data_IF_725184018474
#
_entry.id   IF_725184018474
#
_cell.length_a   1.000
_cell.length_b   1.000
_cell.length_c   1.000
_cell.angle_alpha   90.00
_cell.angle_beta   90.00
_cell.angle_gamma   90.00
#
_symmetry.space_group_name_H-M   'P 1'
#
loop_
_entity.id
_entity.type
_entity.pdbx_description
1 polymer ?
#
# COMPACT_ATOMS: atom_id res chain seq x y z
N UNK A 1 10.19 -7.20 6.30
CA UNK A 1 9.88 -5.82 7.18
C UNK A 1 8.51 -6.40 8.02
N UNK A 2 7.33 -5.63 6.94
CA UNK A 2 6.14 -5.77 7.94
C UNK A 2 5.59 -7.07 8.39
N UNK A 3 5.84 -7.91 8.02
CA UNK A 3 5.70 -9.36 8.96
C UNK A 3 6.19 -9.26 9.93
N UNK A 4 7.84 -9.40 10.27
CA UNK A 4 8.43 -9.09 10.80
C UNK A 4 7.82 -8.13 12.31
N UNK A 5 7.09 -6.79 12.17
CA UNK A 5 7.09 -5.85 13.30
C UNK A 5 5.37 -6.56 13.13
N UNK A 6 4.52 -7.10 12.72
CA UNK A 6 2.93 -7.61 12.59
C UNK A 6 3.61 -8.78 13.79
N UNK A 7 4.53 -9.75 13.85
CA UNK A 7 5.01 -10.78 14.40
C UNK A 7 5.44 -10.43 15.72
N UNK A 8 5.64 -9.38 16.19
CA UNK A 8 6.59 -8.73 16.64
C UNK A 8 7.69 -9.22 17.20
N UNK A 9 8.77 -9.48 15.60
CA UNK A 9 10.07 -9.49 16.18
C UNK A 9 10.50 -10.63 14.89
N UNK A 10 9.50 -11.60 14.27
CA UNK A 10 9.75 -12.85 13.41
C UNK A 10 9.10 -12.68 12.39
N UNK A 11 9.47 -13.75 11.52
CA UNK A 11 8.77 -13.76 10.27
C UNK A 11 8.68 -15.17 9.33
N UNK A 12 8.18 -15.76 8.57
CA UNK A 12 8.63 -17.01 7.95
C UNK A 12 9.16 -15.93 6.59
N UNK A 13 10.01 -17.23 5.79
CA UNK A 13 10.43 -17.01 4.83
C UNK A 13 9.09 -16.83 3.41
N UNK A 14 9.24 -15.47 2.99
CA UNK A 14 7.99 -15.63 2.04
C UNK A 14 8.21 -16.27 1.07
N UNK A 15 7.07 -17.09 0.67
CA UNK A 15 6.78 -18.02 -0.70
C UNK A 15 5.47 -18.07 -1.18
N UNK A 16 5.54 -18.48 -2.42
CA UNK A 16 3.66 -18.54 -2.75
C UNK A 16 3.63 -19.79 -3.33
N UNK A 17 4.12 -20.87 -3.50
CA UNK A 17 3.78 -22.30 -3.61
C UNK A 17 3.59 -22.44 -2.58
N UNK A 18 2.29 -23.67 -2.23
CA UNK A 18 1.75 -24.09 -1.31
C UNK A 18 1.71 -25.69 -1.21
N UNK A 19 1.96 -26.22 -2.21
CA UNK A 19 1.77 -27.76 -2.78
C UNK A 19 2.14 -27.74 -4.35
N UNK A 20 2.93 -28.83 -4.77
CA UNK A 20 3.70 -29.76 -5.89
C UNK A 20 3.04 -30.71 -6.07
N UNK A 21 1.95 -31.13 -6.77
CA UNK A 21 1.51 -32.38 -7.31
C UNK A 21 0.38 -32.57 -5.87
N UNK A 22 -0.03 -32.22 -5.07
CA UNK A 22 -1.01 -31.94 -4.07
C UNK A 22 -0.64 -32.03 -2.72
N UNK A 23 0.87 -32.34 -2.71
CA UNK A 23 1.63 -32.20 -1.69
C UNK A 23 2.24 -31.15 -1.24
N UNK A 24 1.62 -30.99 0.20
CA UNK A 24 2.38 -29.66 0.75
C UNK A 24 3.65 -29.71 0.69
N UNK A 25 4.33 -28.08 0.46
CA UNK A 25 5.98 -28.34 0.33
C UNK A 25 6.42 -28.10 2.07
N UNK A 26 7.26 -29.32 1.96
CA UNK A 26 8.05 -29.98 3.53
C UNK A 26 9.53 -29.23 3.77
N UNK A 27 9.70 -28.22 2.84
CA UNK A 27 11.45 -27.72 3.20
C UNK A 27 11.15 -26.87 4.29
N UNK A 28 11.49 -26.99 5.62
CA UNK A 28 11.62 -26.05 6.88
C UNK A 28 12.26 -24.83 6.76
N UNK A 29 12.43 -24.11 5.35
CA UNK A 29 13.06 -22.98 5.54
C UNK A 29 11.51 -21.57 4.75
N UNK A 30 10.87 -22.50 4.43
CA UNK A 30 9.13 -21.55 4.50
C UNK A 30 8.60 -21.97 5.65
N UNK A 31 8.81 -23.09 6.77
CA UNK A 31 7.79 -22.97 7.89
C UNK A 31 8.67 -22.67 9.20
N UNK A 32 9.93 -22.39 9.06
CA UNK A 32 10.08 -22.13 10.38
C UNK A 32 10.75 -20.50 10.92
N UNK A 33 10.33 -19.88 12.45
CA UNK A 33 10.78 -18.91 12.47
C UNK A 33 11.96 -18.28 12.68
N UNK A 34 12.14 -17.07 10.97
CA UNK A 34 12.94 -16.37 11.32
C UNK A 34 12.95 -14.81 12.05
N UNK A 35 14.34 -15.18 13.40
CA UNK A 35 13.86 -14.39 14.41
C UNK A 35 14.87 -12.99 13.97
N UNK A 36 14.72 -11.76 14.22
CA UNK A 36 15.28 -10.42 13.91
C UNK A 36 16.21 -10.26 15.46
N UNK A 37 17.38 -9.45 14.87
CA UNK A 37 17.67 -8.97 16.38
C UNK A 37 17.77 -8.33 17.02
N UNK A 38 15.93 -8.16 17.06
CA UNK A 38 15.53 -7.14 18.11
C UNK A 38 14.44 -7.58 19.00
N UNK A 39 14.94 -7.13 20.46
CA UNK A 39 13.64 -7.65 21.56
C UNK A 39 12.76 -7.24 21.40
N UNK A 40 11.63 -8.03 21.38
CA UNK A 40 10.07 -8.18 21.26
C UNK A 40 9.41 -7.11 21.93
N UNK A 41 10.58 -6.76 22.73
CA UNK A 41 9.76 -5.47 23.60
C UNK A 41 9.39 -3.86 22.94
N UNK A 42 10.83 -4.20 21.38
CA UNK A 42 10.24 -2.68 21.40
C UNK A 42 9.66 -2.30 20.02
N UNK A 43 8.85 -3.54 19.68
CA UNK A 43 7.75 -3.46 18.89
C UNK A 43 6.77 -2.79 18.99
N UNK A 44 6.36 -3.20 20.17
CA UNK A 44 5.22 -2.27 20.73
C UNK A 44 5.04 -0.83 20.52
N UNK A 45 6.22 0.38 20.46
CA UNK A 45 6.44 1.28 20.39
C UNK A 45 6.06 1.82 18.89
N UNK A 46 6.91 0.87 18.47
CA UNK A 46 6.64 0.49 17.18
C UNK A 46 5.42 0.64 16.32
N UNK A 47 4.14 -0.16 16.60
CA UNK A 47 3.03 -0.50 16.44
C UNK A 47 1.98 0.50 16.73
N UNK A 48 2.48 0.97 17.85
CA UNK A 48 1.26 2.52 18.58
C UNK A 48 1.93 3.54 17.70
N UNK A 49 3.04 3.84 16.98
CA UNK A 49 3.58 4.57 16.32
C UNK A 49 3.15 4.68 14.88
N UNK A 50 2.75 3.48 14.45
CA UNK A 50 2.23 2.70 12.96
C UNK A 50 0.79 2.60 13.46
N UNK A 51 -0.05 2.72 14.53
CA UNK A 51 -1.35 2.77 14.50
C UNK A 51 -2.18 3.99 14.47
N UNK A 52 -1.19 5.37 15.03
CA UNK A 52 -0.96 6.57 15.09
C UNK A 52 -1.15 7.32 13.27
N UNK A 53 -0.79 6.84 12.63
CA UNK A 53 -0.72 7.10 11.35
C UNK A 53 -2.05 6.77 10.60
N UNK A 54 -2.96 6.19 11.28
CA UNK A 54 -4.26 5.74 10.94
C UNK A 54 -5.35 6.92 12.03
N UNK A 55 -5.01 7.01 13.12
CA UNK A 55 -5.51 7.28 14.14
C UNK A 55 -5.39 9.07 13.84
N UNK A 56 -4.46 9.66 13.44
CA UNK A 56 -4.04 11.20 13.54
C UNK A 56 -3.48 11.74 12.56
N UNK A 57 -2.37 11.06 12.06
CA UNK A 57 -1.36 10.73 10.90
C UNK A 57 -1.79 10.99 9.55
N UNK A 58 -0.93 10.45 8.62
CA UNK A 58 -0.78 10.56 7.58
C UNK A 58 -2.48 9.72 6.56
N UNK A 59 -2.43 9.09 6.97
CA UNK A 59 -3.83 7.82 6.79
C UNK A 59 -4.66 7.85 7.14
N UNK A 60 -5.37 9.27 8.13
CA UNK A 60 -6.59 9.34 8.57
C UNK A 60 -8.06 8.98 7.93
N UNK A 61 -7.71 9.59 6.50
CA UNK A 61 -8.90 9.08 5.83
C UNK A 61 -8.99 7.77 5.47
N UNK A 62 -7.96 6.71 5.15
CA UNK A 62 -7.99 6.02 4.84
C UNK A 62 -8.34 4.35 5.76
N UNK A 63 -8.56 4.95 7.24
CA UNK A 63 -9.22 4.37 8.18
C UNK A 63 -10.27 3.18 7.88
N UNK A 64 -10.44 1.83 8.30
CA UNK A 64 -11.69 0.90 7.79
C UNK A 64 -12.20 1.06 9.19
N UNK A 65 -13.87 1.15 10.14
CA UNK A 65 -14.49 1.10 10.54
C UNK A 65 -14.62 -0.46 11.09
N UNK A 66 -13.83 -0.71 12.21
CA UNK A 66 -14.02 -1.87 13.09
C UNK A 66 -12.76 -2.28 12.64
N UNK A 67 -11.88 -2.24 12.14
CA UNK A 67 -10.38 -2.73 11.90
C UNK A 67 -8.98 -1.62 12.50
N UNK A 68 -8.44 -2.29 13.62
CA UNK A 68 -7.55 -1.27 13.46
C UNK A 68 -6.48 -1.76 12.95
N UNK A 69 -5.96 -0.86 11.80
CA UNK A 69 -5.25 -1.04 10.97
C UNK A 69 -3.67 -0.43 11.38
N UNK A 70 -2.32 -0.83 11.36
CA UNK A 70 -0.83 -0.43 12.11
C UNK A 70 -0.48 -0.57 10.17
N UNK A 71 0.01 0.76 9.71
CA UNK A 71 0.21 1.57 8.53
C UNK A 71 1.82 2.68 8.64
N UNK A 72 2.35 2.72 7.60
CA UNK A 72 2.80 3.41 7.54
C UNK A 72 2.83 4.32 5.78
N UNK A 73 2.90 5.53 5.85
CA UNK A 73 3.02 6.21 4.47
C UNK A 73 4.63 6.45 3.84
N UNK A 74 4.82 5.99 2.59
CA UNK A 74 5.81 6.34 1.86
C UNK A 74 5.52 7.46 1.01
N UNK A 75 6.73 8.10 0.45
CA UNK A 75 6.68 9.28 -0.43
C UNK A 75 8.31 9.22 -1.44
N UNK A 76 8.34 8.57 -2.56
CA UNK A 76 9.31 8.11 -3.25
C UNK A 76 9.69 9.08 -4.51
N UNK A 77 11.00 9.99 -4.18
CA UNK A 77 10.98 10.88 -5.26
C UNK A 77 11.06 9.83 -6.61
N UNK A 78 10.92 10.32 -7.90
CA UNK A 78 10.73 9.48 -8.95
C UNK A 78 11.73 10.38 -10.01
N UNK A 79 12.53 9.91 -10.48
CA UNK A 79 14.04 10.72 -11.62
C UNK A 79 13.92 9.96 -12.86
N UNK A 80 14.07 10.46 -13.96
CA UNK A 80 14.40 9.89 -15.26
C UNK A 80 15.44 10.60 -16.26
N UNK A 81 15.37 10.28 -16.97
CA UNK A 81 16.35 11.16 -18.18
C UNK A 81 15.79 11.54 -19.44
N UNK A 82 15.31 12.97 -19.59
CA UNK A 82 14.77 13.48 -20.67
C UNK A 82 15.87 13.91 -21.18
N UNK A 83 16.01 13.81 -23.14
CA UNK A 83 16.74 14.83 -23.42
C UNK A 83 18.41 14.77 -22.75
N UNK A 84 19.02 13.73 -22.03
CA UNK A 84 20.19 14.29 -21.68
C UNK A 84 20.41 14.51 -20.11
N UNK A 85 19.22 15.23 -19.84
CA UNK A 85 19.22 15.43 -18.26
C UNK A 85 18.23 14.87 -17.04
N UNK A 86 18.90 14.74 -16.36
CA UNK A 86 18.12 14.18 -15.10
C UNK A 86 16.50 15.49 -14.98
N UNK A 87 15.66 14.47 -14.74
CA UNK A 87 14.45 15.25 -14.67
C UNK A 87 13.22 14.50 -13.55
N UNK A 88 13.01 15.28 -13.02
CA UNK A 88 12.07 14.16 -11.70
C UNK A 88 10.82 14.33 -12.23
N UNK A 89 10.21 13.17 -11.58
CA UNK A 89 8.91 13.16 -12.23
C UNK A 89 8.06 12.83 -11.18
N UNK A 90 6.34 12.94 -11.27
CA UNK A 90 5.57 12.55 -10.25
C UNK A 90 6.08 11.50 -9.03
N UNK A 91 6.20 11.27 -7.44
CA UNK A 91 6.78 10.95 -6.94
C UNK A 91 5.51 9.01 -6.84
N UNK A 92 6.31 8.34 -6.34
CA UNK A 92 6.03 7.03 -5.79
C UNK A 92 4.91 6.87 -4.77
N UNK A 93 3.66 6.55 -4.54
CA UNK A 93 2.82 6.11 -3.70
C UNK A 93 3.43 4.90 -2.93
N UNK A 94 4.04 4.93 -1.80
CA UNK A 94 4.27 3.91 -1.26
C UNK A 94 3.53 3.82 0.51
N UNK A 95 2.63 2.77 0.63
CA UNK A 95 2.63 2.16 1.94
C UNK A 95 2.43 0.75 2.50
N UNK A 96 2.70 0.46 3.70
CA UNK A 96 2.70 -0.85 4.19
C UNK A 96 2.04 -0.70 5.12
N UNK A 97 1.32 -1.75 5.76
CA UNK A 97 0.48 -2.28 6.63
C UNK A 97 0.29 -3.87 7.62
N UNK A 98 -0.32 -3.80 8.04
CA UNK A 98 -0.56 -5.50 8.82
C UNK A 98 -2.05 -5.16 9.47
N UNK A 99 -2.92 -5.78 9.56
CA UNK A 99 -4.43 -5.79 10.38
C UNK A 99 -4.69 -6.90 10.42
N UNK A 100 -5.44 -7.43 11.43
CA UNK A 100 -6.03 -6.38 12.68
C UNK A 100 -4.64 -6.58 13.48
N UNK A 101 -4.32 -4.93 14.25
CA UNK A 101 -3.38 -4.73 15.62
C UNK A 101 -2.54 -5.94 16.17
N UNK A 102 -4.04 -6.34 16.81
CA UNK A 102 -3.49 -7.06 18.07
C UNK A 102 -3.25 -8.57 17.45
N UNK A 103 -4.24 -9.15 16.85
CA UNK A 103 -4.65 -10.34 15.96
C UNK A 103 -3.74 -10.61 14.48
N UNK A 104 -2.51 -10.20 13.98
CA UNK A 104 -2.60 -9.84 12.48
C UNK A 104 -2.96 -11.18 11.69
N UNK A 105 -3.91 -10.65 10.45
CA UNK A 105 -3.76 -11.65 9.64
C UNK A 105 -3.34 -11.89 8.16
N UNK A 106 -2.87 -10.26 7.83
CA UNK A 106 -1.92 -9.89 6.88
C UNK A 106 -1.30 -8.59 7.18
N UNK A 107 -0.53 -8.93 6.27
CA UNK A 107 0.81 -8.18 6.20
C UNK A 107 1.04 -7.80 4.49
N UNK A 108 1.02 -6.32 4.58
CA UNK A 108 0.83 -5.95 2.82
C UNK A 108 1.83 -5.03 2.67
N UNK A 109 2.16 -4.75 1.66
CA UNK A 109 3.13 -3.38 0.74
C UNK A 109 2.26 -3.21 -0.53
N UNK A 110 2.36 -2.04 -0.65
CA UNK A 110 1.57 -1.10 -1.91
C UNK A 110 2.50 0.05 -2.58
N UNK A 111 2.67 -0.33 -3.59
CA UNK A 111 3.92 0.87 -4.31
C UNK A 111 2.76 0.62 -5.31
N UNK A 112 3.20 2.38 -5.56
CA UNK A 112 2.09 2.95 -6.81
C UNK A 112 2.78 4.03 -7.48
N UNK A 113 3.84 3.44 -8.60
CA UNK A 113 4.45 4.42 -9.88
C UNK A 113 3.69 5.75 -10.16
N UNK A 114 4.41 7.23 -10.05
CA UNK A 114 3.84 7.80 -10.10
C UNK A 114 2.73 8.50 -9.13
N UNK A 115 2.10 7.90 -8.09
CA UNK A 115 0.89 7.77 -7.40
C UNK A 115 1.32 8.70 -6.39
N UNK A 116 2.53 10.11 -6.35
CA UNK A 116 2.06 11.09 -5.72
C UNK A 116 2.57 10.54 -4.23
N UNK A 117 2.17 11.23 -3.04
CA UNK A 117 2.60 10.78 -1.94
C UNK A 117 2.07 9.62 -1.30
N UNK A 118 2.47 9.17 0.01
CA UNK A 118 1.36 7.60 -0.04
C UNK A 118 0.47 6.95 0.63
N UNK A 119 -0.18 8.57 0.91
CA UNK A 119 -1.60 8.53 1.33
C UNK A 119 -2.87 8.82 0.24
N UNK A 120 -2.45 9.45 -0.92
CA UNK A 120 -2.91 9.36 -2.02
C UNK A 120 -3.60 8.51 -2.68
N UNK A 121 -2.69 7.28 -2.57
CA UNK A 121 -3.04 5.53 -4.16
C UNK A 121 -2.91 4.31 -3.03
N UNK A 122 -1.52 4.48 -2.47
CA UNK A 122 -1.41 3.16 -1.62
C UNK A 122 -2.54 2.85 -0.57
N UNK A 123 -2.32 3.63 0.75
CA UNK A 123 -3.17 3.84 1.90
C UNK A 123 -4.48 3.53 1.65
N UNK A 124 -5.16 3.93 0.48
CA UNK A 124 -6.29 3.74 -0.16
C UNK A 124 -6.63 1.90 -0.08
N UNK A 125 -5.68 2.02 -1.27
CA UNK A 125 -5.51 0.23 -1.75
C UNK A 125 -5.51 -0.46 -1.06
N UNK A 126 -4.75 -0.63 0.22
CA UNK A 126 -3.80 -1.41 1.21
C UNK A 126 -4.78 -1.47 2.57
N UNK A 127 -6.19 -0.19 2.27
CA UNK A 127 -6.94 -0.41 3.65
C UNK A 127 -8.15 -0.64 2.95
N UNK A 128 -8.52 -0.91 1.43
CA UNK A 128 -9.51 -1.90 1.13
C UNK A 128 -9.28 -3.07 0.76
N UNK A 129 -8.19 -3.67 0.35
CA UNK A 129 -7.45 -4.78 0.54
C UNK A 129 -7.33 -5.56 1.42
N UNK A 130 -7.01 -5.27 2.67
CA UNK A 130 -7.21 -5.22 3.79
C UNK A 130 -8.76 -5.53 4.30
N UNK A 131 -9.46 -4.83 4.31
CA UNK A 131 -11.12 -4.53 4.55
C UNK A 131 -11.55 -5.80 3.32
N UNK A 132 -11.64 -6.36 2.28
CA UNK A 132 -12.08 -7.20 1.79
C UNK A 132 -11.12 -8.75 2.60
N UNK A 133 -10.62 -8.69 2.06
CA UNK A 133 -9.22 -9.86 2.94
C UNK A 133 -9.88 -10.32 4.62
N UNK A 134 -10.47 -9.40 5.35
CA UNK A 134 -10.80 -9.33 6.84
C UNK A 134 -12.21 -9.88 6.98
N UNK A 135 -12.87 -9.19 6.18
CA UNK A 135 -14.58 -9.38 5.99
C UNK A 135 -15.39 -9.86 4.91
N UNK A 136 -14.28 -9.88 3.73
CA UNK A 136 -14.99 -10.49 2.45
C UNK A 136 -15.46 -9.87 1.89
N UNK A 137 -15.78 -8.60 1.97
CA UNK A 137 -16.56 -7.51 1.24
C UNK A 137 -15.79 -6.02 1.20
N UNK A 138 -16.10 -5.01 0.35
CA UNK A 138 -15.35 -3.80 0.89
C UNK A 138 -16.68 -3.01 0.77
N UNK A 139 -16.74 -1.86 2.34
CA UNK A 139 -17.93 -0.95 2.64
C UNK A 139 -17.40 0.18 2.34
N UNK A 140 -16.37 0.89 2.43
CA UNK A 140 -15.88 2.43 1.96
C UNK A 140 -15.65 2.81 0.70
N UNK A 141 -17.08 2.61 -0.31
CA UNK A 141 -17.27 3.46 -1.35
C UNK A 141 -16.82 4.17 -1.45
N UNK A 142 -16.53 5.22 -0.98
CA UNK A 142 -15.89 6.01 -1.49
C UNK A 142 -14.46 6.30 -1.66
N UNK A 143 -13.59 5.66 -1.14
CA UNK A 143 -12.30 5.00 -1.69
C UNK A 143 -12.11 4.40 -2.28
N UNK A 144 -13.14 3.23 -2.68
CA UNK A 144 -13.48 2.24 -3.70
C UNK A 144 -13.75 3.39 -5.00
N UNK A 145 -14.65 4.14 -5.44
CA UNK A 145 -14.92 5.03 -5.85
C UNK A 145 -13.49 5.95 -6.27
N UNK A 146 -13.39 6.68 -5.88
CA UNK A 146 -12.22 7.24 -6.05
C UNK A 146 -10.58 6.66 -6.41
N UNK A 147 -10.66 5.18 -6.11
CA UNK A 147 -9.95 4.63 -6.83
C UNK A 147 -10.12 4.64 -8.70
N UNK A 148 -11.08 4.09 -8.67
CA UNK A 148 -12.02 3.58 -10.27
C UNK A 148 -12.09 4.56 -10.83
N UNK A 149 -12.01 6.07 -10.46
CA UNK A 149 -12.39 6.98 -11.06
C UNK A 149 -10.79 8.35 -11.53
N UNK A 150 -10.15 7.81 -10.91
CA UNK A 150 -8.53 8.66 -10.99
C UNK A 150 -8.02 7.40 -11.23
N UNK A 151 -7.37 7.92 -12.87
CA UNK A 151 -5.69 7.13 -13.53
C UNK A 151 -5.28 8.23 -13.23
N UNK A 152 -3.65 7.21 -13.25
CA UNK A 152 -2.69 7.93 -13.24
C UNK A 152 -1.85 8.44 -15.18
N UNK A 153 -2.96 8.18 -15.91
CA UNK A 153 -2.29 7.67 -17.31
C UNK A 153 -1.56 9.17 -17.59
N UNK A 154 -2.48 9.92 -17.23
CA UNK A 154 -1.42 11.76 -17.34
C UNK A 154 0.08 11.54 -16.96
N UNK A 155 -0.18 11.03 -16.23
CA UNK A 155 1.30 11.03 -14.82
C UNK A 155 2.59 9.84 -15.58
N UNK A 156 2.01 9.16 -16.17
CA UNK A 156 2.80 8.24 -17.37
C UNK A 156 3.01 8.69 -18.44
N UNK A 157 1.88 9.53 -18.95
CA UNK A 157 2.88 10.07 -20.12
C UNK A 157 3.46 10.95 -20.42
N UNK A 158 3.12 12.13 -19.17
CA UNK A 158 3.61 13.53 -19.32
C UNK A 158 5.16 13.49 -19.62
N UNK A 159 5.78 12.23 -19.11
CA UNK A 159 7.54 12.03 -19.49
C UNK A 159 7.68 12.01 -20.77
N UNK A 160 6.99 11.92 -22.14
CA UNK A 160 7.12 11.71 -23.29
C UNK A 160 6.21 13.30 -24.09
N UNK A 161 5.51 13.80 -23.57
CA UNK A 161 4.67 15.45 -24.30
C UNK A 161 5.84 15.80 -25.38
N UNK A 162 6.81 16.24 -24.01
CA UNK A 162 8.15 17.27 -24.92
C UNK A 162 7.65 18.58 -23.95
N UNK A 163 6.92 18.76 -23.44
CA UNK A 163 5.72 19.83 -22.73
C UNK A 163 6.17 19.53 -21.16
N UNK A 164 6.44 20.94 -20.53
CA UNK A 164 6.75 21.35 -19.67
C UNK A 164 5.68 20.81 -18.26
N UNK A 165 5.80 20.41 -17.65
CA UNK A 165 5.15 19.73 -16.47
C UNK A 165 5.64 20.06 -15.01
N UNK A 166 4.20 20.04 -14.49
CA UNK A 166 4.82 20.17 -12.61
C UNK A 166 4.70 18.81 -11.60
N UNK A 167 5.44 18.68 -11.31
CA UNK A 167 5.73 17.78 -10.11
C UNK A 167 5.04 17.62 -8.99
N UNK A 168 3.89 17.03 -8.67
CA UNK A 168 3.33 16.89 -7.64
C UNK A 168 1.85 17.73 -7.76
N UNK A 169 1.31 18.49 -8.48
CA UNK A 169 0.24 19.49 -8.68
C UNK A 169 -0.87 19.33 -7.63
N UNK A 170 -1.44 20.05 -6.86
CA UNK A 170 -2.19 19.97 -6.27
C UNK A 170 -3.46 19.28 -6.39
N UNK A 171 -3.81 19.45 -8.10
CA UNK A 171 -5.23 19.22 -8.75
C UNK A 171 -4.48 17.83 -9.55
N UNK A 172 -5.48 16.37 -9.16
CA UNK A 172 -5.37 15.45 -10.17
C UNK A 172 -6.02 15.97 -11.35
N UNK A 173 -5.03 15.84 -12.27
CA UNK A 173 -5.44 15.99 -13.86
C UNK A 173 -6.37 14.64 -14.45
N UNK A 174 -6.26 13.69 -13.79
CA UNK A 174 -6.36 12.03 -13.94
C UNK A 174 -7.87 11.38 -13.86
N UNK A 175 -8.57 12.97 -13.63
CA UNK A 175 -10.21 12.05 -13.25
C UNK A 175 -10.76 11.78 -15.17
N UNK A 176 -11.47 10.06 -14.56
CA UNK A 176 -11.71 9.22 -15.98
C UNK A 176 -13.03 9.84 -15.79
N UNK A 177 -13.69 10.63 -17.45
CA UNK A 177 -15.07 10.79 -17.69
C UNK A 177 -15.61 9.48 -16.98
N UNK A 178 -16.85 10.02 -16.28
CA UNK A 178 -17.95 8.53 -15.74
C UNK A 178 -18.05 7.69 -17.43
N UNK A 179 -17.90 6.64 -17.13
CA UNK A 179 -18.28 5.26 -18.22
C UNK A 179 -19.75 4.94 -17.92
N UNK A 180 -20.41 5.47 -19.07
CA UNK A 180 -21.83 5.21 -18.97
C UNK A 180 -22.61 4.04 -17.79
N UNK A 181 -22.04 3.45 -17.73
CA UNK A 181 -22.57 2.09 -17.57
C UNK A 181 -22.12 0.95 -15.96
N UNK A 182 -20.82 1.48 -16.01
CA UNK A 182 -20.31 0.92 -14.47
C UNK A 182 -20.97 0.19 -13.43
N UNK A 183 -21.94 1.00 -13.06
CA UNK A 183 -22.78 0.54 -11.78
C UNK A 183 -24.08 -0.20 -11.93
N UNK A 184 -24.39 -1.30 -12.86
CA UNK A 184 -25.38 -2.01 -11.87
C UNK A 184 -25.16 -3.30 -11.72
N UNK A 185 -25.42 -3.96 -10.26
CA UNK A 185 -25.53 -4.73 -9.54
C UNK A 185 -26.37 -6.21 -10.19
#
# INVERSE_FOLDING_TARGET
MTAAIANRGYFYRPHIIKAIDGEPIDNPDYTVKNYTTVEARHFEPVVEGMTAVYKTGTAKYAQIPGIEICGKTGTVENFVKIDGKRTQLTDHSVFIAFAPKDNPQIAIAVFVENGYWGSRYAAKIASLLIEKHIKGEITRKDLEKYLLTHSLEYEYEKQYSGEPFEINPKVDKGLIAPQPNALNP
#
